data_IF_650875480070
#
_entry.id   IF_650875480070
#
_cell.length_a   1.000
_cell.length_b   1.000
_cell.length_c   1.000
_cell.angle_alpha   90.00
_cell.angle_beta   90.00
_cell.angle_gamma   90.00
#
_symmetry.space_group_name_H-M   'P 1'
#
loop_
_entity.id
_entity.type
_entity.pdbx_description
1 polymer ?
#
# COMPACT_ATOMS: atom_id res chain seq x y z
N UNK A 1 -19.82 54.15 -14.65
CA UNK A 1 -18.50 53.67 -14.75
C UNK A 1 -17.85 53.11 -13.67
N UNK A 2 -18.52 53.19 -12.47
CA UNK A 2 -18.15 52.23 -11.14
C UNK A 2 -18.71 50.95 -10.79
N UNK A 3 -19.76 50.85 -11.17
CA UNK A 3 -20.30 49.88 -10.66
C UNK A 3 -19.97 48.60 -11.65
N UNK A 4 -19.87 48.88 -12.87
CA UNK A 4 -19.30 48.00 -13.67
C UNK A 4 -18.08 47.19 -13.00
N UNK A 5 -17.38 48.12 -13.46
CA UNK A 5 -16.03 47.80 -12.36
C UNK A 5 -16.29 47.38 -11.22
N UNK A 6 -16.94 47.31 -10.21
CA UNK A 6 -17.25 46.41 -8.98
C UNK A 6 -18.03 45.72 -9.05
N UNK A 7 -19.05 44.81 -10.10
CA UNK A 7 -19.59 43.64 -10.45
C UNK A 7 -18.29 43.28 -11.46
N UNK A 8 -17.50 43.05 -12.10
CA UNK A 8 -16.85 42.61 -12.91
C UNK A 8 -15.55 42.30 -11.61
N UNK A 9 -15.30 43.25 -10.77
CA UNK A 9 -14.48 42.39 -9.87
C UNK A 9 -14.43 41.29 -8.94
N UNK A 10 -16.64 41.68 -8.69
CA UNK A 10 -16.73 40.41 -7.70
C UNK A 10 -17.16 39.25 -8.19
N UNK A 11 -17.80 39.22 -9.28
CA UNK A 11 -17.39 37.95 -10.19
C UNK A 11 -16.08 37.46 -10.70
N UNK A 12 -14.81 38.41 -10.74
CA UNK A 12 -14.07 37.90 -10.98
C UNK A 12 -13.04 37.23 -10.00
N UNK A 13 -13.47 37.66 -8.69
CA UNK A 13 -13.18 37.32 -7.14
C UNK A 13 -13.81 36.01 -7.07
N UNK A 14 -15.03 36.00 -6.96
CA UNK A 14 -16.24 34.48 -6.74
C UNK A 14 -15.49 33.58 -7.87
N UNK A 15 -15.14 33.60 -8.42
CA UNK A 15 -14.61 32.54 -9.64
C UNK A 15 -13.28 32.25 -9.26
N UNK A 16 -12.27 33.14 -8.69
CA UNK A 16 -11.31 33.09 -8.41
C UNK A 16 -11.04 32.42 -7.09
N UNK A 17 -12.11 32.11 -6.14
CA UNK A 17 -11.97 31.67 -4.82
C UNK A 17 -13.04 29.93 -5.28
N UNK A 18 -13.71 30.29 -6.35
CA UNK A 18 -14.10 28.76 -6.64
C UNK A 18 -13.13 28.15 -7.35
N UNK A 19 -12.38 28.32 -8.16
CA UNK A 19 -11.20 27.64 -8.66
C UNK A 19 -10.28 27.27 -7.59
N UNK A 20 -10.13 28.26 -6.66
CA UNK A 20 -9.57 27.93 -5.41
C UNK A 20 -10.08 26.56 -4.18
N UNK A 21 -11.00 26.46 -4.52
CA UNK A 21 -11.76 25.71 -3.71
C UNK A 21 -11.70 24.32 -4.06
N UNK A 22 -11.74 24.58 -5.74
CA UNK A 22 -11.63 22.72 -6.68
C UNK A 22 -10.17 22.92 -6.41
N UNK A 23 -8.97 23.23 -6.27
CA UNK A 23 -7.98 22.85 -6.13
C UNK A 23 -7.28 22.20 -4.60
N UNK A 24 -8.31 22.28 -4.12
CA UNK A 24 -7.69 21.75 -2.51
C UNK A 24 -8.73 20.18 -2.49
N UNK A 25 -8.58 19.29 -3.63
CA UNK A 25 -8.33 17.89 -2.94
C UNK A 25 -6.78 17.56 -2.16
N UNK A 26 -7.14 17.20 -0.73
CA UNK A 26 -6.02 17.08 -0.04
C UNK A 26 -5.48 15.53 -0.66
N UNK A 27 -4.71 15.34 -1.54
CA UNK A 27 -4.35 13.99 -1.57
C UNK A 27 -3.74 13.48 -0.67
N UNK A 28 -4.17 12.45 -0.08
CA UNK A 28 -2.89 12.40 1.01
C UNK A 28 -1.57 11.92 0.88
N UNK A 29 -0.66 12.63 1.46
CA UNK A 29 0.50 12.51 0.89
C UNK A 29 0.94 10.80 1.61
N UNK A 30 1.35 9.77 1.07
CA UNK A 30 1.71 8.67 1.40
C UNK A 30 2.84 8.79 2.15
N UNK A 31 3.16 7.69 3.26
CA UNK A 31 4.50 7.52 3.40
C UNK A 31 5.28 6.49 2.42
N UNK A 32 6.25 7.01 1.99
CA UNK A 32 7.30 5.78 1.57
C UNK A 32 6.96 4.53 2.64
N UNK A 33 7.08 3.22 1.89
CA UNK A 33 7.42 2.35 3.26
C UNK A 33 8.67 1.31 2.28
N UNK A 34 9.13 0.78 3.28
CA UNK A 34 10.43 -0.10 3.39
C UNK A 34 10.38 -1.28 3.84
N UNK A 35 10.23 -2.40 2.90
CA UNK A 35 9.67 -3.79 2.94
C UNK A 35 10.89 -4.43 2.58
N UNK A 36 11.92 -4.12 2.06
CA UNK A 36 12.96 -4.83 1.90
C UNK A 36 14.45 -4.68 3.00
N UNK A 37 14.48 -3.36 3.65
CA UNK A 37 15.28 -3.68 5.05
C UNK A 37 14.33 -4.16 5.76
N UNK A 38 15.86 -5.05 7.19
CA UNK A 38 15.16 -5.85 8.31
C UNK A 38 13.92 -6.70 7.89
N UNK A 39 13.59 -6.97 6.57
CA UNK A 39 12.86 -8.31 6.08
C UNK A 39 13.06 -9.01 6.51
N UNK A 40 14.08 -9.75 6.98
CA UNK A 40 14.65 -11.14 7.88
C UNK A 40 14.34 -11.04 9.52
N UNK A 41 14.26 -9.93 10.19
CA UNK A 41 14.25 -9.82 11.34
C UNK A 41 12.82 -10.31 11.28
N UNK A 42 12.16 -11.29 12.53
CA UNK A 42 10.97 -11.67 12.26
C UNK A 42 10.01 -10.75 13.73
N UNK A 43 8.73 -11.14 12.69
CA UNK A 43 7.83 -10.00 12.96
C UNK A 43 6.38 -10.77 13.36
N UNK A 44 5.65 -10.70 14.39
CA UNK A 44 4.34 -11.20 14.91
C UNK A 44 3.28 -10.68 13.57
N UNK A 45 3.14 -11.53 13.24
CA UNK A 45 1.59 -11.06 12.63
C UNK A 45 0.25 -10.50 13.27
N UNK A 46 0.02 -9.77 12.96
CA UNK A 46 -0.78 -8.92 13.72
C UNK A 46 -2.11 -8.87 12.97
N UNK A 47 -2.67 -9.80 12.19
CA UNK A 47 -3.78 -10.49 11.40
C UNK A 47 -5.11 -10.48 12.36
N UNK A 48 -5.05 -10.94 13.62
CA UNK A 48 -5.93 -11.43 14.22
C UNK A 48 -6.12 -10.37 15.24
N UNK A 49 -5.32 -9.61 15.64
CA UNK A 49 -5.17 -8.02 16.43
C UNK A 49 -6.19 -6.86 15.63
N UNK A 50 -5.94 -7.15 14.20
CA UNK A 50 -6.67 -6.25 13.03
C UNK A 50 -8.04 -6.62 12.74
N UNK A 51 -8.06 -8.03 13.02
CA UNK A 51 -9.30 -8.46 12.85
C UNK A 51 -10.57 -7.95 13.85
N UNK A 52 -10.18 -8.32 15.29
CA UNK A 52 -10.99 -8.01 15.93
C UNK A 52 -10.82 -6.42 16.05
N UNK A 53 -10.15 -5.77 15.90
CA UNK A 53 -10.24 -4.20 15.41
C UNK A 53 -11.46 -3.84 14.96
N UNK A 54 -11.49 -4.20 13.20
CA UNK A 54 -12.69 -3.97 12.70
C UNK A 54 -13.82 -4.84 12.97
N UNK A 55 -13.86 -5.67 13.30
CA UNK A 55 -14.94 -6.32 13.90
C UNK A 55 -15.53 -5.70 15.25
N UNK A 56 -15.15 -5.52 15.62
CA UNK A 56 -15.41 -4.50 17.11
C UNK A 56 -16.23 -3.62 16.42
N UNK A 57 -15.78 -2.68 16.05
CA UNK A 57 -15.72 -1.21 15.00
C UNK A 57 -17.17 -1.78 14.40
N UNK A 58 -17.49 -2.48 13.51
CA UNK A 58 -18.44 -3.20 12.84
C UNK A 58 -19.81 -3.87 13.78
N UNK A 59 -19.35 -4.33 14.56
CA UNK A 59 -20.18 -4.64 15.60
C UNK A 59 -21.08 -3.61 16.32
N UNK A 60 -20.35 -2.94 16.96
CA UNK A 60 -20.84 -1.24 17.53
C UNK A 60 -21.42 -0.64 16.82
N UNK A 61 -21.34 -0.33 15.51
CA UNK A 61 -22.05 0.44 14.25
C UNK A 61 -23.45 -0.51 14.35
N UNK A 62 -23.78 -1.50 14.03
CA UNK A 62 -24.65 -2.39 13.73
C UNK A 62 -25.70 -2.47 15.25
N UNK A 63 -25.16 -2.40 16.60
CA UNK A 63 -25.57 -2.24 17.71
C UNK A 63 -26.27 -1.09 17.49
N UNK A 64 -26.02 0.06 17.26
CA UNK A 64 -26.18 1.22 17.62
C UNK A 64 -27.51 2.13 16.07
N UNK A 65 -27.45 1.39 15.33
CA UNK A 65 -27.82 1.57 14.08
C UNK A 65 -29.36 1.51 13.72
N UNK A 66 -29.60 2.76 13.22
CA UNK A 66 -30.91 3.67 13.52
C UNK A 66 -31.46 4.21 12.11
N UNK A 67 -30.64 3.72 10.74
CA UNK A 67 -30.94 4.58 9.87
C UNK A 67 -31.22 3.90 8.65
N UNK A 68 -32.48 2.32 8.79
CA UNK A 68 -32.89 1.35 8.09
C UNK A 68 -31.56 1.55 7.13
N UNK A 69 -32.08 0.46 5.39
CA UNK A 69 -31.24 0.25 4.72
C UNK A 69 -30.34 0.83 4.07
N UNK A 70 -29.61 1.89 4.43
CA UNK A 70 -29.19 2.93 3.96
C UNK A 70 -27.28 2.48 3.66
N UNK A 71 -26.90 1.92 2.67
CA UNK A 71 -25.56 0.89 2.74
C UNK A 71 -24.16 2.41 2.74
N UNK A 72 -25.18 3.51 2.10
CA UNK A 72 -23.75 4.31 1.87
C UNK A 72 -24.19 4.80 3.49
N UNK A 73 -25.02 5.27 4.19
CA UNK A 73 -24.38 5.38 5.67
C UNK A 73 -23.66 4.79 6.97
N UNK A 74 -23.83 3.55 5.89
CA UNK A 74 -23.24 2.73 7.03
C UNK A 74 -22.09 2.18 6.58
N UNK A 75 -21.10 2.42 5.59
CA UNK A 75 -19.79 2.53 4.34
C UNK A 75 -19.56 4.21 5.90
N UNK A 76 -20.37 5.11 5.64
CA UNK A 76 -19.88 6.19 6.23
C UNK A 76 -19.98 5.71 7.63
N UNK A 77 -20.48 5.31 8.29
CA UNK A 77 -20.40 5.32 9.62
C UNK A 77 -19.62 4.33 9.98
N UNK A 78 -18.16 3.03 8.71
CA UNK A 78 -17.53 2.68 9.01
C UNK A 78 -16.69 3.62 9.13
N UNK A 79 -16.28 3.99 8.27
CA UNK A 79 -15.32 5.11 7.66
C UNK A 79 -14.77 6.46 8.72
N UNK A 80 -15.70 6.61 9.44
CA UNK A 80 -15.91 7.66 10.75
C UNK A 80 -15.30 7.16 11.85
N UNK A 81 -15.49 5.46 12.08
CA UNK A 81 -15.00 5.28 13.30
C UNK A 81 -13.79 4.96 13.15
N UNK A 82 -13.50 4.04 11.85
CA UNK A 82 -11.88 3.37 12.05
C UNK A 82 -11.08 4.21 10.87
N UNK A 83 -11.62 5.13 10.00
CA UNK A 83 -10.89 5.76 9.17
C UNK A 83 -10.41 7.22 9.94
N UNK A 84 -10.68 8.33 8.93
CA UNK A 84 -10.19 9.80 9.17
C UNK A 84 -9.96 10.78 8.41
N UNK A 85 -10.93 12.24 8.98
CA UNK A 85 -10.90 13.23 8.51
C UNK A 85 -9.19 13.76 8.00
N UNK A 86 -8.23 13.28 9.62
CA UNK A 86 -7.41 13.55 8.87
C UNK A 86 -5.88 12.88 8.32
N UNK A 87 -4.97 13.41 7.68
CA UNK A 87 -4.27 12.92 7.43
C UNK A 87 -3.31 11.29 7.30
N UNK A 88 -3.89 11.00 8.71
CA UNK A 88 -3.70 9.29 8.67
C UNK A 88 -5.00 8.76 9.47
N UNK A 89 -5.39 7.80 9.04
CA UNK A 89 -6.67 6.93 9.43
C UNK A 89 -6.39 6.40 10.99
N UNK A 90 -7.73 6.35 11.67
CA UNK A 90 -7.58 6.20 13.30
C UNK A 90 -7.02 4.77 13.18
N UNK A 91 -7.56 3.72 12.47
CA UNK A 91 -6.88 2.33 13.06
C UNK A 91 -5.29 2.39 12.64
N UNK A 92 -4.82 2.81 11.55
CA UNK A 92 -3.57 3.24 10.74
C UNK A 92 -3.21 3.52 11.91
N UNK A 93 -3.11 4.97 12.51
CA UNK A 93 -2.68 5.60 13.76
C UNK A 93 -2.69 4.63 14.81
N UNK A 94 -3.73 3.75 15.17
CA UNK A 94 -3.92 2.85 16.41
C UNK A 94 -2.94 2.40 16.12
N UNK A 95 -3.06 1.36 15.10
CA UNK A 95 -1.73 0.58 14.76
C UNK A 95 -0.40 1.00 14.80
N UNK A 96 0.09 2.03 14.49
CA UNK A 96 1.28 2.25 14.87
C UNK A 96 1.67 2.93 16.27
N UNK A 97 0.84 2.98 17.05
CA UNK A 97 0.72 3.60 18.13
C UNK A 97 0.73 2.22 19.34
N UNK A 98 0.22 1.32 19.11
CA UNK A 98 -0.13 0.06 20.03
C UNK A 98 0.59 -0.68 20.26
N UNK A 99 0.95 -1.18 21.42
CA UNK A 99 1.59 -2.02 21.95
C UNK A 99 1.67 -3.27 21.13
N UNK A 100 0.20 -3.69 20.79
CA UNK A 100 -0.05 -5.00 20.63
C UNK A 100 0.25 -5.25 19.09
N UNK A 101 0.21 -4.50 18.35
CA UNK A 101 1.17 -4.61 16.88
C UNK A 101 2.69 -4.19 17.13
N UNK A 102 2.97 -5.63 16.50
CA UNK A 102 4.54 -5.26 16.49
C UNK A 102 4.93 -4.56 14.84
N UNK A 103 6.12 -3.95 15.19
CA UNK A 103 6.16 -3.33 14.23
C UNK A 103 7.85 -3.23 13.47
N UNK A 104 7.98 -3.43 12.41
CA UNK A 104 9.78 -2.89 11.95
C UNK A 104 9.93 -1.47 11.80
N UNK A 105 10.81 -0.44 12.93
CA UNK A 105 11.41 0.72 12.17
C UNK A 105 12.31 0.48 11.27
N UNK A 106 11.99 1.30 10.63
CA UNK A 106 13.09 1.44 9.11
C UNK A 106 13.50 3.22 9.56
N UNK A 107 14.50 3.44 10.20
CA UNK A 107 15.20 4.86 10.06
C UNK A 107 15.61 5.24 8.78
N UNK A 108 14.95 6.14 8.16
CA UNK A 108 15.30 6.88 6.54
C UNK A 108 16.65 6.74 6.53
N UNK A 109 17.61 6.43 7.06
CA UNK A 109 19.33 6.82 7.09
C UNK A 109 19.53 5.13 6.36
N UNK A 110 18.66 4.16 6.75
CA UNK A 110 18.67 2.88 6.95
C UNK A 110 18.14 2.58 5.47
N UNK A 111 16.75 3.02 5.20
CA UNK A 111 15.89 2.71 4.19
C UNK A 111 16.75 2.33 2.65
N UNK A 112 15.57 2.15 1.95
CA UNK A 112 15.76 2.34 0.14
C UNK A 112 16.09 3.36 -0.22
N UNK A 113 15.68 4.47 0.29
CA UNK A 113 15.20 5.75 0.55
C UNK A 113 16.78 6.62 1.12
N UNK A 114 17.45 6.10 1.35
CA UNK A 114 18.47 6.69 1.92
C UNK A 114 19.83 7.07 1.00
N UNK A 115 19.97 8.62 1.09
CA UNK A 115 21.11 9.36 0.41
C UNK A 115 20.67 10.50 -0.37
N UNK A 116 19.01 10.04 -0.90
CA UNK A 116 18.52 10.90 -2.25
C UNK A 116 18.31 12.51 -1.66
N UNK A 117 18.86 13.13 -2.90
CA UNK A 117 18.75 15.14 -2.37
C UNK A 117 17.24 14.92 -1.96
N UNK A 118 17.09 16.35 -1.08
CA UNK A 118 16.12 16.59 -0.46
C UNK A 118 14.90 16.88 -1.45
N UNK A 119 15.61 17.54 -2.25
CA UNK A 119 14.19 18.26 -3.46
C UNK A 119 13.64 17.06 -4.45
N UNK A 120 14.26 16.26 -4.18
CA UNK A 120 13.98 14.88 -5.21
C UNK A 120 13.00 13.92 -4.12
N UNK A 121 13.09 13.53 -3.37
CA UNK A 121 12.45 12.61 -1.98
C UNK A 121 11.78 13.48 -1.16
N UNK A 122 11.01 14.78 -1.44
CA UNK A 122 10.56 15.59 -0.57
C UNK A 122 9.49 15.16 0.38
N UNK A 123 8.73 14.08 0.35
CA UNK A 123 7.71 13.45 0.65
C UNK A 123 8.14 12.40 1.80
N UNK A 124 9.16 11.71 1.63
CA UNK A 124 10.19 10.76 2.24
C UNK A 124 11.01 11.46 3.26
N UNK A 125 11.45 13.09 2.77
CA UNK A 125 11.81 13.97 3.71
C UNK A 125 10.98 14.51 4.62
N UNK A 126 10.02 15.18 4.62
CA UNK A 126 8.82 15.44 5.52
C UNK A 126 8.16 14.55 6.68
N UNK A 127 7.87 13.38 5.75
CA UNK A 127 7.03 12.58 6.48
C UNK A 127 7.15 11.20 7.34
N UNK A 128 8.83 10.92 6.71
CA UNK A 128 9.72 10.02 7.41
C UNK A 128 9.42 8.16 6.70
N UNK A 129 9.58 7.40 6.89
CA UNK A 129 9.07 6.07 6.01
C UNK A 129 8.56 5.40 7.08
N UNK A 130 7.24 5.03 6.40
CA UNK A 130 6.01 4.29 6.80
C UNK A 130 6.46 3.41 7.43
N UNK A 131 5.97 2.39 8.82
CA UNK A 131 6.49 1.15 9.72
C UNK A 131 5.46 0.70 8.98
N UNK A 132 6.82 -0.92 8.74
CA UNK A 132 6.33 -2.13 7.99
C UNK A 132 5.68 -2.84 9.24
N UNK A 133 4.22 -3.33 8.93
CA UNK A 133 3.79 -4.26 9.94
C UNK A 133 3.43 -5.71 9.16
N UNK A 134 3.56 -7.22 9.82
CA UNK A 134 2.93 -8.33 9.17
C UNK A 134 1.74 -8.48 9.16
N UNK A 135 0.72 -8.76 8.48
CA UNK A 135 -0.30 -9.06 8.03
C UNK A 135 -0.62 -10.48 6.96
N UNK A 136 -1.56 -10.84 7.11
CA UNK A 136 -1.52 -12.57 6.68
C UNK A 136 -0.14 -12.84 5.81
N UNK A 137 0.69 -13.09 6.84
CA UNK A 137 2.43 -13.53 6.24
C UNK A 137 3.21 -12.47 5.58
N UNK A 138 2.15 -11.12 5.26
CA UNK A 138 2.84 -10.59 4.24
C UNK A 138 3.17 -9.21 4.84
N UNK A 139 4.53 -8.44 4.80
CA UNK A 139 5.08 -7.57 5.16
C UNK A 139 4.02 -5.96 4.13
N UNK A 140 3.61 -5.68 5.14
CA UNK A 140 2.75 -4.32 4.22
C UNK A 140 3.69 -2.76 5.12
N UNK A 141 3.23 -1.82 4.25
CA UNK A 141 3.49 -0.68 4.84
C UNK A 141 2.29 -0.42 5.64
N UNK A 142 2.00 0.51 7.18
CA UNK A 142 0.98 0.82 8.14
C UNK A 142 0.15 1.86 6.88
N UNK A 143 0.62 2.62 6.10
CA UNK A 143 0.13 3.26 5.29
C UNK A 143 -0.92 2.99 4.66
N UNK A 144 -0.71 1.66 3.79
CA UNK A 144 -1.61 0.62 3.28
C UNK A 144 -3.64 0.51 3.73
N UNK A 145 -3.56 0.45 5.12
CA UNK A 145 -4.36 0.37 6.05
C UNK A 145 -5.11 1.49 5.58
N UNK A 146 -4.60 3.23 5.99
CA UNK A 146 -5.39 4.29 5.51
C UNK A 146 -5.61 4.26 3.83
N UNK A 147 -4.57 3.77 3.03
CA UNK A 147 -5.58 3.79 1.32
C UNK A 147 -6.80 2.45 1.64
N UNK A 148 -6.52 1.65 1.93
CA UNK A 148 -7.87 0.69 2.02
C UNK A 148 -8.64 0.73 3.06
N UNK A 149 -8.91 2.09 4.04
CA UNK A 149 -10.06 2.75 4.23
C UNK A 149 -10.75 3.62 3.90
N UNK A 150 -9.88 4.56 3.79
CA UNK A 150 -9.97 6.05 2.99
C UNK A 150 -9.98 6.18 1.56
N UNK A 151 -9.45 5.73 0.75
CA UNK A 151 -9.08 5.86 -0.75
C UNK A 151 -10.02 4.85 -1.44
N UNK A 152 -10.05 3.33 -0.67
CA UNK A 152 -11.02 2.35 -1.18
C UNK A 152 -12.56 2.37 -0.44
N UNK A 153 -12.51 3.77 0.41
CA UNK A 153 -14.14 4.40 0.31
C UNK A 153 -14.73 5.47 -1.04
N UNK A 154 -13.41 6.36 -1.22
CA UNK A 154 -13.70 7.09 -2.59
C UNK A 154 -13.68 6.16 -3.87
N UNK A 155 -12.71 4.77 -4.31
CA UNK A 155 -12.86 4.10 -5.13
C UNK A 155 -14.78 3.71 -4.97
N UNK A 156 -15.14 2.85 -3.88
CA UNK A 156 -16.85 2.77 -3.98
C UNK A 156 -17.66 3.52 -4.07
N UNK A 157 -17.37 5.08 -3.45
CA UNK A 157 -18.44 6.18 -4.32
C UNK A 157 -18.28 6.09 -5.53
N UNK A 158 -16.87 6.22 -6.19
CA UNK A 158 -16.76 6.21 -7.73
C UNK A 158 -17.74 4.89 -8.42
N UNK A 159 -17.27 3.74 -8.04
CA UNK A 159 -18.34 2.74 -8.20
C UNK A 159 -19.71 2.06 -8.20
N UNK A 160 -20.32 3.08 -7.34
CA UNK A 160 -21.62 3.33 -6.88
C UNK A 160 -22.41 4.37 -7.70
N UNK A 161 -21.37 5.64 -8.36
CA UNK A 161 -21.71 6.71 -9.19
C UNK A 161 -21.40 5.96 -11.00
N UNK A 162 -20.65 4.85 -11.29
CA UNK A 162 -20.40 4.47 -12.34
C UNK A 162 -20.81 3.53 -12.76
N UNK A 163 -21.32 2.76 -11.76
CA UNK A 163 -21.79 1.01 -11.69
C UNK A 163 -20.81 0.27 -13.25
N UNK A 164 -19.41 0.42 -12.81
CA UNK A 164 -18.28 -0.27 -13.09
C UNK A 164 -17.05 -0.09 -12.81
N UNK A 165 -16.23 -1.26 -12.17
CA UNK A 165 -15.51 -1.21 -11.59
C UNK A 165 -14.15 -0.92 -12.04
N UNK A 166 -14.02 -1.16 -13.61
CA UNK A 166 -13.29 -0.99 -13.93
C UNK A 166 -12.65 1.02 -14.70
N UNK A 167 -14.34 1.00 -14.92
CA UNK A 167 -14.09 2.57 -14.87
C UNK A 167 -13.69 3.26 -13.93
N UNK A 168 -14.01 2.86 -12.54
CA UNK A 168 -13.91 3.68 -11.12
C UNK A 168 -11.93 2.69 -11.29
N UNK A 169 -11.60 2.27 -10.97
CA UNK A 169 -10.15 1.78 -11.58
C UNK A 169 -9.22 2.69 -12.70
N UNK A 170 -9.83 3.19 -13.54
CA UNK A 170 -9.74 4.22 -14.34
C UNK A 170 -9.41 5.06 -14.25
N UNK A 171 -10.35 6.06 -13.69
CA UNK A 171 -10.21 6.94 -13.03
C UNK A 171 -9.73 7.24 -11.91
N UNK A 172 -9.10 6.30 -10.79
CA UNK A 172 -8.53 6.20 -9.79
C UNK A 172 -7.07 5.95 -9.77
N UNK A 173 -6.93 5.25 -11.17
CA UNK A 173 -5.41 5.41 -11.51
C UNK A 173 -5.15 6.55 -12.15
N UNK A 174 -6.10 7.07 -13.15
CA UNK A 174 -5.37 8.60 -13.72
C UNK A 174 -5.59 9.58 -12.78
N UNK A 175 -6.01 9.88 -11.80
CA UNK A 175 -5.85 10.47 -10.40
C UNK A 175 -4.29 10.08 -9.66
N UNK A 176 -4.45 9.18 -9.79
CA UNK A 176 -2.72 8.78 -9.30
C UNK A 176 -1.90 9.60 -10.37
N UNK A 177 -1.34 9.15 -11.19
CA UNK A 177 -1.08 9.59 -12.40
C UNK A 177 -1.06 11.19 -12.48
N UNK A 178 -2.00 11.77 -12.11
CA UNK A 178 -2.19 13.16 -12.12
C UNK A 178 -1.45 13.75 -10.98
N UNK A 179 -1.44 12.93 -9.65
CA UNK A 179 -0.68 13.26 -8.36
C UNK A 179 0.62 12.72 -9.00
N UNK A 180 1.09 11.91 -8.93
CA UNK A 180 2.20 11.63 -9.56
C UNK A 180 3.03 12.37 -10.42
N UNK A 181 2.23 12.98 -11.43
CA UNK A 181 2.91 14.12 -12.44
C UNK A 181 2.70 15.46 -11.81
N UNK A 182 2.25 15.85 -10.75
CA UNK A 182 2.00 17.29 -10.43
C UNK A 182 2.91 17.41 -8.78
N UNK A 183 2.95 16.20 -8.37
CA UNK A 183 3.63 16.33 -6.77
C UNK A 183 4.79 15.41 -6.90
N UNK A 184 5.61 15.96 -7.02
CA UNK A 184 7.14 15.76 -6.55
C UNK A 184 7.33 14.43 -5.55
N UNK A 185 6.58 13.64 -5.55
CA UNK A 185 7.66 12.30 -4.86
C UNK A 185 8.11 11.18 -5.65
N UNK A 186 8.19 11.25 -7.24
CA UNK A 186 9.10 10.66 -8.15
C UNK A 186 8.51 9.09 -8.39
N UNK A 187 7.86 8.60 -6.91
CA UNK A 187 7.29 7.52 -6.86
C UNK A 187 5.57 7.17 -7.14
N UNK A 188 5.03 5.59 -7.85
CA UNK A 188 3.81 5.30 -8.44
C UNK A 188 4.01 3.85 -7.39
N UNK A 189 3.09 4.00 -6.59
CA UNK A 189 3.28 2.93 -5.89
C UNK A 189 1.97 1.95 -6.12
N UNK A 190 2.54 0.46 -6.88
CA UNK A 190 1.49 -0.45 -7.08
C UNK A 190 0.36 -0.81 -5.65
N UNK A 191 1.23 -1.16 -4.16
CA UNK A 191 0.82 -1.51 -3.48
C UNK A 191 -0.37 -0.41 -2.96
N UNK A 192 -0.48 0.68 -3.03
CA UNK A 192 -1.41 1.78 -2.50
C UNK A 192 -2.43 1.55 -3.72
N UNK A 193 -2.23 0.95 -5.11
CA UNK A 193 -3.58 1.18 -5.76
C UNK A 193 -4.16 -0.36 -5.25
N UNK A 194 -3.39 -1.19 -5.27
CA UNK A 194 -3.82 -2.85 -5.22
C UNK A 194 -4.72 -2.63 -3.37
N UNK A 195 -4.06 -1.86 -2.13
CA UNK A 195 -4.77 -1.06 -1.29
C UNK A 195 -6.22 -0.72 -1.23
N UNK A 196 -6.46 0.46 -1.96
CA UNK A 196 -7.06 1.22 -2.51
C UNK A 196 -8.29 0.18 -3.10
N UNK A 197 -7.83 -0.54 -3.65
CA UNK A 197 -8.93 -1.41 -4.56
C UNK A 197 -9.42 -2.29 -3.90
N UNK A 198 -8.83 -3.24 -2.82
CA UNK A 198 -9.14 -4.57 -1.51
C UNK A 198 -9.89 -3.42 -0.59
N UNK A 199 -10.35 -2.23 -0.90
CA UNK A 199 -10.86 -1.14 0.30
C UNK A 199 -11.67 -1.17 -0.26
N UNK A 200 -12.28 -1.16 -1.42
CA UNK A 200 -13.46 -0.79 -2.44
C UNK A 200 -14.47 -2.40 -2.41
N UNK A 201 -13.37 -3.71 -2.30
CA UNK A 201 -14.06 -4.80 -2.33
C UNK A 201 -14.65 -5.24 -0.95
N UNK A 202 -13.61 -4.47 0.08
CA UNK A 202 -14.27 -4.48 1.48
C UNK A 202 -15.71 -4.02 1.98
N UNK A 203 -16.00 -2.51 0.74
CA UNK A 203 -17.01 -2.04 1.16
C UNK A 203 -18.03 -2.83 0.78
N UNK A 204 -17.68 -3.01 -0.74
CA UNK A 204 -18.31 -4.12 -1.22
C UNK A 204 -19.06 -5.18 -0.53
N UNK A 205 -18.12 -5.68 0.42
CA UNK A 205 -18.51 -7.28 0.58
C UNK A 205 -19.29 -6.83 2.16
N UNK A 206 -19.29 -5.59 2.61
CA UNK A 206 -20.11 -5.41 3.89
C UNK A 206 -22.07 -6.11 3.29
N UNK A 207 -22.09 -6.18 2.13
CA UNK A 207 -23.69 -5.59 1.40
C UNK A 207 -23.51 -7.15 -0.02
N UNK A 208 -22.51 -7.24 -0.14
CA UNK A 208 -22.56 -8.33 -1.40
C UNK A 208 -22.32 -8.93 -1.41
N UNK A 209 -22.78 -10.56 -0.96
CA UNK A 209 -22.21 -12.15 -1.15
C UNK A 209 -20.82 -12.26 -2.48
N UNK A 210 -20.42 -13.17 -2.54
CA UNK A 210 -19.06 -13.79 -3.22
C UNK A 210 -18.00 -12.81 -4.07
N UNK A 211 -18.13 -11.38 -3.21
CA UNK A 211 -17.03 -10.64 -3.36
C UNK A 211 -15.77 -10.83 -3.08
N UNK A 212 -15.73 -11.81 -1.98
CA UNK A 212 -14.79 -13.11 -1.67
C UNK A 212 -15.29 -14.40 -2.25
N UNK A 213 -14.64 -14.91 -3.13
CA UNK A 213 -15.26 -16.69 -3.67
C UNK A 213 -16.21 -17.22 -2.62
N UNK A 214 -16.90 -17.16 -2.42
CA UNK A 214 -17.40 -18.67 -1.60
C UNK A 214 -17.83 -18.14 -0.09
N UNK A 215 -18.00 -16.84 0.01
CA UNK A 215 -18.27 -15.94 1.68
C UNK A 215 -19.11 -15.13 1.15
N UNK A 216 -20.68 -15.25 1.75
CA UNK A 216 -21.46 -14.25 1.95
C UNK A 216 -21.21 -12.95 2.55
N UNK A 217 -22.00 -11.54 2.26
CA UNK A 217 -22.08 -10.89 2.77
C UNK A 217 -21.42 -10.48 4.40
N UNK A 218 -20.78 -9.47 4.81
CA UNK A 218 -20.43 -9.65 6.04
C UNK A 218 -21.65 -9.04 7.02
N UNK A 219 -22.67 -8.19 6.01
CA UNK A 219 -24.13 -7.94 6.70
C UNK A 219 -25.40 -8.42 6.23
N UNK A 220 -25.97 -9.14 6.80
CA UNK A 220 -27.78 -9.04 6.12
C UNK A 220 -28.48 -8.47 6.85
N UNK A 221 -29.33 -7.70 5.75
CA UNK A 221 -31.10 -6.83 6.17
C UNK A 221 -31.87 -7.78 6.66
N UNK A 222 -32.13 -7.66 8.03
CA UNK A 222 -33.45 -8.26 8.46
C UNK A 222 -34.29 -7.55 8.98
N UNK A 223 -35.65 -7.51 9.44
CA UNK A 223 -36.51 -6.76 9.70
C UNK A 223 -36.09 -5.27 9.63
N UNK A 224 -35.67 -4.64 10.51
CA UNK A 224 -35.48 -3.22 10.66
C UNK A 224 -33.97 -2.75 11.01
N UNK A 225 -33.08 -4.18 11.34
CA UNK A 225 -31.62 -3.62 11.25
C UNK A 225 -30.57 -4.68 10.43
N UNK A 226 -29.39 -3.84 10.25
CA UNK A 226 -28.12 -4.65 10.17
C UNK A 226 -27.69 -6.36 11.16
N UNK A 227 -27.58 -7.14 10.12
CA UNK A 227 -27.00 -8.69 11.38
C UNK A 227 -25.67 -8.84 10.52
N UNK A 228 -24.75 -9.10 11.57
CA UNK A 228 -23.67 -9.85 11.18
C UNK A 228 -23.27 -10.79 11.14
N UNK A 229 -23.27 -11.42 9.19
CA UNK A 229 -23.54 -12.87 9.26
C UNK A 229 -22.30 -13.43 9.13
N UNK A 230 -21.09 -12.64 8.83
CA UNK A 230 -20.05 -13.15 9.16
C UNK A 230 -18.91 -12.41 9.37
N UNK A 231 -17.94 -12.46 9.70
CA UNK A 231 -16.67 -11.30 10.09
C UNK A 231 -15.83 -11.32 9.21
N UNK A 232 -15.67 -9.96 9.02
CA UNK A 232 -14.36 -8.95 8.54
C UNK A 232 -13.37 -10.16 8.53
N UNK A 233 -12.39 -10.16 7.86
CA UNK A 233 -11.21 -10.39 7.41
C UNK A 233 -9.90 -10.26 6.71
N UNK A 234 -8.75 -10.11 7.42
CA UNK A 234 -7.90 -9.08 6.60
C UNK A 234 -6.65 -9.79 5.50
N UNK A 235 -7.39 -11.29 5.82
CA UNK A 235 -6.56 -12.54 4.97
C UNK A 235 -7.33 -12.61 3.70
N UNK A 236 -8.44 -12.28 3.63
CA UNK A 236 -9.68 -11.47 2.06
C UNK A 236 -8.63 -10.99 1.41
N UNK A 237 -8.02 -9.70 1.76
CA UNK A 237 -7.75 -9.01 1.21
C UNK A 237 -6.06 -8.44 1.02
N UNK A 238 -5.41 -8.85 2.33
CA UNK A 238 -4.24 -8.53 2.11
C UNK A 238 -3.17 -9.38 1.67
N UNK A 239 -2.42 -9.48 0.53
CA UNK A 239 -1.49 -10.74 -0.30
C UNK A 239 -0.38 -9.91 -0.48
N UNK A 240 0.71 -10.86 -1.53
CA UNK A 240 2.11 -10.11 -1.68
C UNK A 240 1.81 -8.99 -2.54
N UNK A 241 0.81 -8.74 -3.29
CA UNK A 241 1.10 -7.29 -3.70
C UNK A 241 0.39 -6.34 -3.01
N UNK A 242 0.50 -6.37 -1.56
CA UNK A 242 0.73 -5.58 -0.91
C UNK A 242 1.86 -4.66 -0.03
N UNK A 243 3.47 -5.87 -0.34
CA UNK A 243 4.36 -5.77 -0.27
C UNK A 243 5.36 -4.97 -1.14
N UNK A 244 5.90 -4.36 -1.06
CA UNK A 244 6.15 -3.24 -1.58
C UNK A 244 7.41 -3.67 -1.91
N UNK A 245 8.59 -4.94 -1.49
CA UNK A 245 9.13 -5.88 -1.93
C UNK A 245 8.82 -6.50 -3.08
N UNK A 246 8.36 -7.02 -2.95
CA UNK A 246 7.54 -7.97 -4.19
C UNK A 246 6.73 -7.01 -5.20
N UNK A 247 5.62 -6.09 -5.00
CA UNK A 247 5.08 -5.54 -5.92
C UNK A 247 5.75 -4.33 -5.65
N UNK A 248 6.88 -3.65 -6.47
CA UNK A 248 7.81 -2.61 -6.66
C UNK A 248 7.22 -1.83 -7.13
N UNK A 249 7.69 -0.28 -6.43
CA UNK A 249 6.78 0.78 -6.92
C UNK A 249 7.56 0.80 -7.94
N UNK A 250 6.75 1.84 -9.17
CA UNK A 250 7.50 2.78 -10.48
C UNK A 250 8.29 3.97 -10.04
N UNK A 251 9.49 4.31 -10.43
CA UNK A 251 10.06 5.83 -9.80
C UNK A 251 10.26 5.90 -11.60
N UNK A 252 10.53 7.29 -11.16
CA UNK A 252 11.01 8.70 -12.10
C UNK A 252 12.18 7.84 -12.41
N UNK A 253 12.80 8.43 -13.45
CA UNK A 253 14.13 8.33 -13.76
C UNK A 253 15.44 8.86 -13.04
N UNK A 254 14.82 9.90 -11.97
CA UNK A 254 16.05 10.07 -11.12
C UNK A 254 15.77 9.07 -9.92
N UNK A 255 14.71 8.79 -9.05
CA UNK A 255 14.69 7.87 -8.46
C UNK A 255 14.91 6.35 -8.85
N UNK A 256 14.57 6.01 -10.32
CA UNK A 256 14.99 4.72 -10.38
C UNK A 256 16.84 4.37 -10.41
N UNK A 257 17.20 5.39 -11.11
CA UNK A 257 18.84 5.03 -10.92
C UNK A 257 19.26 4.75 -9.19
N UNK A 258 18.85 5.87 -8.15
CA UNK A 258 19.47 5.90 -7.16
C UNK A 258 18.93 4.36 -6.22
N UNK A 259 17.34 3.96 -6.53
CA UNK A 259 16.81 3.08 -5.80
C UNK A 259 17.12 1.72 -6.67
N UNK A 260 17.58 1.68 -7.61
CA UNK A 260 18.32 0.07 -8.41
C UNK A 260 19.95 -0.39 -7.93
N UNK A 261 20.06 1.54 -7.36
CA UNK A 261 21.58 1.10 -6.94
C UNK A 261 21.52 0.51 -5.29
N UNK A 262 20.63 0.68 -4.74
CA UNK A 262 20.02 0.27 -3.68
C UNK A 262 19.62 -0.98 -3.17
N UNK A 263 18.61 -1.33 -4.24
CA UNK A 263 18.11 -2.79 -4.38
C UNK A 263 19.43 -3.91 -4.49
N UNK A 264 20.10 -3.30 -5.40
CA UNK A 264 21.61 -4.57 -5.31
C UNK A 264 22.10 -4.48 -3.68
N UNK A 265 22.27 -3.82 -2.99
CA UNK A 265 22.79 -3.57 -1.86
C UNK A 265 22.18 -4.48 -0.96
N UNK A 266 21.07 -5.00 -1.55
CA UNK A 266 19.83 -6.39 -0.58
C UNK A 266 20.06 -7.72 -1.07
N UNK A 267 21.60 -7.98 -2.30
CA UNK A 267 21.20 -9.10 -3.24
C UNK A 267 21.92 -10.16 -2.02
N UNK A 268 22.86 -9.46 -1.47
CA UNK A 268 23.19 -10.88 -0.11
C UNK A 268 22.18 -11.40 0.76
N UNK A 269 21.16 -10.92 1.05
CA UNK A 269 20.44 -11.43 1.90
C UNK A 269 19.41 -11.63 1.12
N UNK A 270 18.73 -11.62 -0.23
CA UNK A 270 18.25 -12.28 -0.88
C UNK A 270 18.69 -13.57 -0.98
N UNK A 271 19.86 -13.82 -1.02
CA UNK A 271 20.34 -15.05 -1.43
C UNK A 271 20.87 -15.96 -0.18
N UNK A 272 20.46 -15.61 0.89
CA UNK A 272 20.16 -16.45 1.97
C UNK A 272 19.01 -16.80 2.21
N UNK A 273 18.03 -16.03 1.74
CA UNK A 273 16.41 -16.76 2.11
C UNK A 273 15.51 -15.78 0.84
N UNK A 274 15.55 -16.34 -0.38
CA UNK A 274 15.40 -15.85 -1.73
C UNK A 274 13.36 -16.03 -1.45
N UNK A 275 13.00 -16.94 -1.38
CA UNK A 275 11.70 -17.62 -0.85
C UNK A 275 11.03 -16.10 0.14
N UNK A 276 11.52 -15.25 0.58
CA UNK A 276 11.14 -13.88 1.76
C UNK A 276 10.82 -13.07 0.25
N UNK A 277 11.81 -12.67 -0.90
CA UNK A 277 11.11 -12.03 -1.90
C UNK A 277 10.74 -12.49 -3.50
N UNK A 278 10.06 -13.40 -3.72
CA UNK A 278 9.58 -14.00 -4.43
C UNK A 278 8.58 -14.40 -4.07
N UNK A 279 7.51 -14.37 -5.20
CA UNK A 279 6.13 -14.94 -5.42
C UNK A 279 5.60 -16.08 -6.09
N UNK A 280 5.10 -17.15 -5.44
CA UNK A 280 5.67 -18.71 -5.79
C UNK A 280 3.94 -18.94 -6.96
N UNK A 281 2.96 -18.18 -6.77
CA UNK A 281 2.16 -18.27 -7.79
C UNK A 281 1.25 -16.83 -8.02
N UNK A 282 2.62 -15.98 -9.20
CA UNK A 282 1.39 -14.76 -9.59
C UNK A 282 0.60 -14.85 -9.95
N UNK A 283 -0.14 -15.74 -11.03
CA UNK A 283 -0.78 -15.88 -11.70
C UNK A 283 -2.88 -15.25 -11.52
N UNK A 284 -2.92 -15.52 -10.40
CA UNK A 284 -3.92 -14.81 -9.91
C UNK A 284 -4.21 -13.24 -9.05
N UNK A 285 -2.71 -12.87 -8.66
CA UNK A 285 -2.99 -11.95 -8.41
C UNK A 285 -2.55 -11.05 -10.11
N UNK A 286 -2.10 -11.49 -11.02
CA UNK A 286 -2.04 -10.57 -12.05
C UNK A 286 -3.75 -10.60 -12.36
N UNK A 287 -4.11 -11.75 -12.66
CA UNK A 287 -5.62 -11.25 -13.14
C UNK A 287 -6.56 -10.58 -12.50
N UNK A 288 -6.49 -10.90 -11.22
CA UNK A 288 -7.24 -9.85 -9.86
C UNK A 288 -7.34 -8.62 -10.41
N UNK A 289 -5.71 -8.10 -10.72
CA UNK A 289 -5.44 -6.89 -10.53
C UNK A 289 -5.43 -6.11 -11.91
N UNK A 290 -5.58 -7.26 -12.91
CA UNK A 290 -5.24 -6.52 -14.48
C UNK A 290 -5.71 -5.15 -14.41
N UNK A 291 -6.90 -4.67 -14.48
CA UNK A 291 -7.83 -3.24 -14.66
C UNK A 291 -7.29 -2.43 -13.97
N UNK A 292 -6.48 -2.56 -12.70
CA UNK A 292 -5.79 -1.57 -11.73
C UNK A 292 -4.88 -0.54 -12.79
N UNK A 293 -4.11 -0.67 -13.94
CA UNK A 293 -3.43 -0.01 -14.35
C UNK A 293 -1.64 -0.26 -13.69
N UNK A 294 -1.49 -0.81 -13.01
CA UNK A 294 0.00 -1.59 -12.22
C UNK A 294 1.01 -0.95 -13.36
N UNK A 295 1.96 -0.57 -12.68
CA UNK A 295 2.93 -0.57 -13.82
C UNK A 295 3.75 -1.41 -13.36
N UNK A 296 4.08 -2.44 -14.67
CA UNK A 296 4.78 -3.47 -14.74
C UNK A 296 6.88 -2.86 -13.96
N UNK A 297 7.45 -3.45 -12.88
CA UNK A 297 8.44 -2.82 -12.57
C UNK A 297 9.84 -4.45 -11.87
N UNK A 298 8.98 -5.46 -12.65
CA UNK A 298 9.61 -7.17 -12.22
C UNK A 298 10.95 -6.83 -12.54
N UNK A 299 11.61 -5.88 -13.39
CA UNK A 299 12.80 -5.83 -13.27
C UNK A 299 13.54 -5.26 -12.31
N UNK A 300 13.13 -4.46 -11.09
CA UNK A 300 13.60 -4.39 -10.06
C UNK A 300 13.20 -5.35 -8.59
N UNK A 301 12.67 -6.29 -8.99
CA UNK A 301 12.31 -7.31 -8.14
C UNK A 301 14.07 -8.08 -8.05
N UNK A 302 14.49 -8.42 -6.75
CA UNK A 302 15.29 -9.04 -6.16
C UNK A 302 15.82 -9.87 -6.90
N UNK A 303 14.77 -11.34 -7.20
CA UNK A 303 14.72 -12.57 -8.11
C UNK A 303 14.98 -11.84 -9.24
N UNK A 304 14.78 -11.05 -10.01
CA UNK A 304 15.39 -10.36 -11.48
C UNK A 304 16.92 -9.56 -11.53
N UNK A 305 17.08 -8.64 -10.24
CA UNK A 305 18.20 -7.86 -10.06
C UNK A 305 19.56 -8.74 -9.56
N UNK A 306 18.91 -9.65 -8.63
CA UNK A 306 20.15 -10.76 -8.06
C UNK A 306 20.54 -12.49 -8.20
N UNK A 307 19.84 -12.46 -9.80
CA UNK A 307 20.17 -13.63 -10.15
C UNK A 307 20.96 -15.12 -9.40
N UNK A 308 20.58 -16.01 -8.34
CA UNK A 308 21.33 -16.77 -7.40
C UNK A 308 22.42 -17.43 -8.08
N UNK A 309 21.95 -18.02 -9.19
CA UNK A 309 22.92 -18.67 -10.35
C UNK A 309 24.30 -18.20 -10.38
N UNK A 310 24.36 -16.29 -10.26
CA UNK A 310 25.76 -16.08 -10.55
C UNK A 310 26.48 -15.72 -9.18
N UNK A 311 25.91 -15.65 -7.88
CA UNK A 311 26.13 -15.85 -7.07
C UNK A 311 26.90 -17.59 -6.83
N UNK A 312 26.38 -18.40 -7.29
CA UNK A 312 26.78 -19.50 -6.72
C UNK A 312 28.29 -20.25 -7.82
N UNK A 313 27.58 -19.66 -8.93
CA UNK A 313 29.18 -19.71 -9.79
C UNK A 313 30.02 -19.03 -9.26
N UNK A 314 30.24 -17.76 -8.77
CA UNK A 314 30.83 -16.75 -7.97
C UNK A 314 31.71 -17.84 -6.99
N UNK A 315 31.03 -18.67 -6.32
CA UNK A 315 31.25 -18.73 -4.83
C UNK A 315 32.01 -20.48 -5.39
N UNK A 316 31.64 -21.07 -6.12
CA UNK A 316 32.18 -22.37 -6.87
C UNK A 316 33.48 -21.92 -7.58
N UNK A 317 34.01 -20.65 -7.98
CA UNK A 317 35.44 -20.67 -8.55
C UNK A 317 35.70 -19.98 -6.84
N UNK A 318 35.73 -19.19 -6.29
CA UNK A 318 36.30 -18.42 -5.30
C UNK A 318 36.77 -20.44 -4.16
N UNK A 319 36.10 -20.92 -4.28
CA UNK A 319 36.39 -22.60 -3.54
C UNK A 319 37.68 -23.15 -4.40
N UNK A 320 37.37 -23.23 -5.43
CA UNK A 320 38.06 -23.59 -6.67
C UNK A 320 39.55 -23.05 -6.66
N UNK A 321 39.41 -21.98 -6.66
CA UNK A 321 40.58 -21.05 -5.92
C UNK A 321 41.66 -21.16 -4.60
N UNK A 322 40.79 -21.29 -3.84
CA UNK A 322 41.45 -21.53 -2.40
C UNK A 322 41.83 -22.56 -2.36
N UNK A 323 41.56 -23.80 -2.88
CA UNK A 323 41.45 -25.61 -2.79
C UNK A 323 43.23 -25.37 -3.77
N UNK A 324 43.22 -24.82 -4.64
CA UNK A 324 44.78 -24.42 -4.92
C UNK A 324 46.18 -24.22 -4.50
N UNK A 325 45.76 -23.57 -2.92
CA UNK A 325 47.23 -22.80 -2.44
C UNK A 325 47.49 -23.74 -1.04
N UNK A 326 47.99 -25.07 -0.87
CA UNK A 326 48.27 -25.95 0.30
C UNK A 326 48.85 -26.93 -0.82
N UNK A 327 49.43 -27.30 -1.71
CA UNK A 327 50.57 -28.50 -2.15
C UNK A 327 51.55 -28.08 -2.45
N UNK A 328 52.35 -27.58 -2.07
CA UNK A 328 53.97 -27.32 -2.20
C UNK A 328 54.93 -26.51 -1.06
N UNK A 329 54.90 -27.05 0.07
CA UNK A 329 56.21 -27.21 0.62
C UNK A 329 56.69 -28.71 1.05
N UNK A 330 57.51 -28.74 -0.12
CA UNK A 330 58.59 -29.70 0.22
C UNK A 330 59.89 -29.45 1.14
N UNK A 331 59.83 -29.86 2.07
CA UNK A 331 61.66 -30.00 2.86
C UNK A 331 62.68 -30.51 2.43
N UNK A 332 63.06 -29.99 2.09
CA UNK A 332 64.64 -30.04 1.80
C UNK A 332 65.79 -29.31 2.51
N UNK A 333 67.27 -30.00 3.30
CA UNK A 333 67.82 -31.21 3.51
C UNK A 333 67.86 -30.52 4.84
#
# INVERSE_FOLDING_TARGET
>A
MNEIVENLLRTFLALSIAAAVLCWSPGAPAYETDQFTNRHEPLADSTEILNRKVNNTIAGIVTEWQKGHDEMAFVDAVYREIGGLHWVDKLERWAIKSDEVEKLDTPRYDSVFSGIPIWAARVTFFFGVGKTIRVNDQLIGSDKIGHFLSQGRKFYKRYMRYGSEERAAEQSAYTERAIFGRMTTGSYSNADLVANYEGHRFYRSLFEGDIVPGKSAILRWEGRGWIVQRQFDWADHVNEYWDEALNVNHYDALLYKHVHERLIDFCPYYWEQPELYSIEDEAPLIERYAHLGLHSTRELRLDSLCPVQVFLESRDQSVAKAGISSQDAQASP
#
